data_IF_659154881388
#
_entry.id   IF_659154881388
#
_cell.length_a   1.000
_cell.length_b   1.000
_cell.length_c   1.000
_cell.angle_alpha   90.00
_cell.angle_beta   90.00
_cell.angle_gamma   90.00
#
_symmetry.space_group_name_H-M   'P 1'
#
loop_
_entity.id
_entity.type
_entity.pdbx_description
1 polymer ?
#
# COMPACT_ATOMS: atom_id res chain seq x y z
N UNK A 1 12.37 21.92 14.95
CA UNK A 1 11.73 21.38 13.68
C UNK A 1 11.22 21.92 12.53
N UNK A 2 12.11 21.95 11.47
CA UNK A 2 12.03 23.02 10.39
C UNK A 2 10.28 23.22 10.02
N UNK A 3 9.79 24.25 9.76
CA UNK A 3 8.78 23.95 8.92
C UNK A 3 8.55 23.40 8.32
N UNK A 4 7.87 22.55 8.14
CA UNK A 4 6.88 21.79 6.73
C UNK A 4 6.81 23.00 5.63
N UNK A 5 6.83 21.91 4.26
CA UNK A 5 6.50 23.69 3.18
C UNK A 5 4.93 23.30 3.27
N UNK A 6 3.86 23.97 3.55
CA UNK A 6 2.88 23.95 3.08
C UNK A 6 2.79 23.79 1.50
N UNK A 7 1.62 23.43 0.98
CA UNK A 7 1.27 23.71 -0.36
C UNK A 7 -0.32 23.55 -0.29
N UNK A 8 -0.52 25.21 -1.20
CA UNK A 8 -2.16 25.01 -1.67
C UNK A 8 -2.93 23.82 -2.62
N UNK A 9 -3.23 23.03 -1.98
CA UNK A 9 -4.15 21.79 -2.71
C UNK A 9 -5.95 21.89 -3.12
N UNK A 10 -5.78 21.38 -3.69
CA UNK A 10 -7.19 21.21 -4.53
C UNK A 10 -7.44 19.60 -4.93
N UNK A 11 -8.16 18.94 -4.03
CA UNK A 11 -8.58 17.67 -4.76
C UNK A 11 -9.42 17.39 -6.30
N UNK A 12 -8.64 17.48 -7.17
CA UNK A 12 -10.35 17.17 -8.42
C UNK A 12 -11.11 16.52 -8.31
N UNK A 13 -10.67 14.96 -8.07
CA UNK A 13 -11.03 14.13 -8.47
C UNK A 13 -10.51 13.09 -7.33
N UNK A 14 -11.32 12.67 -6.16
CA UNK A 14 -10.59 11.14 -5.48
C UNK A 14 -10.33 9.90 -6.23
N UNK A 15 -10.94 9.79 -7.15
CA UNK A 15 -10.34 8.02 -7.98
C UNK A 15 -11.20 7.43 -7.09
N UNK A 16 -10.77 5.87 -7.92
CA UNK A 16 -12.21 4.70 -7.49
C UNK A 16 -10.43 3.90 -6.45
N UNK A 17 -11.65 3.20 -5.94
CA UNK A 17 -11.02 1.92 -4.92
C UNK A 17 -11.48 0.71 -5.62
N UNK A 18 -10.13 -0.07 -6.27
CA UNK A 18 -10.32 -1.50 -6.99
C UNK A 18 -9.74 -2.11 -5.96
N UNK A 19 -11.27 -3.38 -5.65
CA UNK A 19 -10.78 -4.38 -4.27
C UNK A 19 -9.39 -4.51 -4.42
N UNK A 20 -9.13 -5.31 -5.73
CA UNK A 20 -7.80 -5.99 -5.95
C UNK A 20 -6.42 -5.45 -6.09
N UNK A 21 -6.19 -4.05 -5.84
CA UNK A 21 -5.65 -3.46 -5.59
C UNK A 21 -5.19 -2.49 -3.99
N UNK A 22 -6.40 -2.85 -3.69
CA UNK A 22 -6.32 -2.24 -2.38
C UNK A 22 -6.42 -3.41 -1.32
N UNK A 23 -7.00 -5.00 -1.52
CA UNK A 23 -7.28 -5.73 -1.04
C UNK A 23 -6.19 -6.75 -1.60
N UNK A 24 -5.73 -6.76 -2.03
CA UNK A 24 -4.98 -8.19 -2.95
C UNK A 24 -3.78 -8.66 -2.59
N UNK A 25 -2.86 -9.50 -3.11
CA UNK A 25 -1.28 -9.34 -2.46
C UNK A 25 -0.78 -8.31 -2.52
N UNK A 26 -0.73 -7.01 -3.79
CA UNK A 26 0.17 -6.23 -3.50
C UNK A 26 -0.29 -5.01 -3.09
N UNK A 27 -1.65 -5.08 -2.31
CA UNK A 27 -2.16 -4.09 -1.13
C UNK A 27 -1.06 -3.11 -1.09
N UNK A 28 -0.39 -3.60 -0.45
CA UNK A 28 0.87 -2.35 0.22
C UNK A 28 1.32 -1.33 -0.66
N UNK A 29 1.31 -1.45 -2.00
CA UNK A 29 1.79 -0.24 -2.70
C UNK A 29 0.64 0.75 -2.89
N UNK A 30 -0.26 0.28 -2.73
CA UNK A 30 -1.34 1.50 -2.66
C UNK A 30 -1.72 2.07 -1.83
N UNK A 31 -1.19 1.79 -0.55
CA UNK A 31 -1.74 2.57 0.93
C UNK A 31 -0.36 3.01 1.29
N UNK A 32 -0.67 4.84 1.25
CA UNK A 32 0.35 5.49 1.60
C UNK A 32 0.60 5.64 3.32
N UNK A 33 1.70 5.20 4.13
CA UNK A 33 2.10 5.13 5.91
C UNK A 33 1.96 6.71 5.63
N UNK A 34 1.15 7.40 7.11
CA UNK A 34 1.12 8.68 7.36
C UNK A 34 1.55 8.18 9.12
N UNK A 35 2.79 8.93 9.72
CA UNK A 35 2.70 9.31 10.82
C UNK A 35 1.73 9.99 11.26
N UNK A 36 0.79 9.75 12.53
CA UNK A 36 0.03 10.50 13.22
C UNK A 36 0.25 10.66 14.53
N UNK A 37 0.94 11.27 15.27
CA UNK A 37 1.53 11.59 16.69
C UNK A 37 1.98 10.34 17.59
N UNK A 38 1.53 9.37 17.22
CA UNK A 38 2.41 7.76 17.61
C UNK A 38 1.94 6.54 16.69
N UNK A 39 0.68 6.73 15.92
CA UNK A 39 0.64 5.72 15.35
C UNK A 39 0.60 6.14 13.91
N UNK A 40 1.03 4.90 12.73
CA UNK A 40 0.67 5.14 11.54
C UNK A 40 -0.39 4.83 10.98
N UNK A 41 -0.99 6.00 10.40
CA UNK A 41 -2.43 5.72 9.72
C UNK A 41 -1.95 5.48 8.00
N UNK A 42 -2.74 4.68 7.63
CA UNK A 42 -2.69 4.60 6.14
C UNK A 42 -4.18 5.12 5.23
N UNK A 43 -3.78 6.16 4.25
CA UNK A 43 -4.61 6.46 3.38
C UNK A 43 -3.90 6.02 1.69
N UNK A 44 -5.29 5.74 1.29
CA UNK A 44 -5.34 5.01 0.14
C UNK A 44 -4.74 5.84 -1.16
N UNK A 45 -3.83 5.80 -1.91
CA UNK A 45 -3.60 5.65 -3.00
C UNK A 45 -4.67 5.49 -4.40
N UNK A 46 -5.87 6.34 -4.03
CA UNK A 46 -7.05 6.16 -5.22
C UNK A 46 -6.43 6.29 -6.49
N UNK A 47 -6.85 5.10 -7.13
CA UNK A 47 -6.84 4.88 -8.96
C UNK A 47 -7.20 6.13 -9.33
N UNK A 48 -7.31 6.73 -10.53
CA UNK A 48 -7.64 8.14 -11.04
C UNK A 48 -7.88 9.32 -9.98
N UNK A 49 -7.23 9.18 -9.06
CA UNK A 49 -6.84 10.54 -8.16
C UNK A 49 -5.88 11.98 -8.89
N UNK A 50 -6.97 12.99 -8.65
CA UNK A 50 -5.90 13.94 -9.49
C UNK A 50 -6.26 15.07 -8.51
N UNK A 51 -5.14 15.90 -8.18
CA UNK A 51 -4.74 16.50 -7.32
C UNK A 51 -4.33 17.96 -7.91
N UNK A 52 -4.76 19.30 -7.58
CA UNK A 52 -4.54 19.99 -8.22
C UNK A 52 -3.46 21.07 -6.97
N UNK A 53 -1.92 21.61 -7.50
CA UNK A 53 -1.68 22.81 -6.50
C UNK A 53 -0.95 23.69 -7.34
N UNK A 54 -0.42 24.69 -6.31
CA UNK A 54 0.31 25.64 -7.16
C UNK A 54 1.36 26.24 -6.44
N UNK A 55 2.42 26.22 -7.42
CA UNK A 55 3.77 26.16 -7.38
C UNK A 55 4.66 27.63 -8.33
N UNK A 56 4.99 28.41 -7.27
CA UNK A 56 5.10 29.79 -7.79
C UNK A 56 4.19 30.65 -8.74
N UNK A 57 2.98 30.55 -8.57
CA UNK A 57 1.92 30.37 -9.23
C UNK A 57 1.62 30.52 -10.71
N UNK A 58 2.13 28.78 -10.74
CA UNK A 58 1.71 28.02 -11.58
C UNK A 58 0.98 26.54 -11.35
N UNK A 59 0.04 25.96 -11.92
CA UNK A 59 -0.72 24.91 -11.93
C UNK A 59 0.39 23.87 -11.85
N UNK A 60 -0.27 22.73 -11.13
CA UNK A 60 0.43 21.74 -11.29
C UNK A 60 -0.29 20.24 -10.75
N UNK A 61 -0.86 19.77 -12.28
CA UNK A 61 -2.06 18.62 -11.64
C UNK A 61 -1.34 17.61 -11.53
N UNK A 62 -1.50 16.35 -10.34
CA UNK A 62 -1.27 15.07 -10.57
C UNK A 62 -2.39 14.28 -10.63
N UNK A 63 -1.94 13.28 -11.04
CA UNK A 63 -3.00 12.11 -11.54
C UNK A 63 -2.25 10.78 -10.77
N UNK A 64 -3.14 10.20 -10.28
CA UNK A 64 -3.02 8.43 -10.28
C UNK A 64 -3.29 7.38 -11.18
N UNK A 65 -2.12 7.08 -12.22
CA UNK A 65 -2.84 5.57 -13.08
C UNK A 65 -2.04 4.59 -12.16
N UNK A 66 -2.63 3.48 -13.28
CA UNK A 66 -2.09 2.28 -12.57
C UNK A 66 -0.98 1.92 -13.77
N UNK A 67 0.21 2.11 -13.38
CA UNK A 67 1.32 1.55 -14.11
C UNK A 67 1.47 0.74 -15.43
N UNK A 68 1.09 1.41 -16.51
CA UNK A 68 1.24 -0.06 -17.97
C UNK A 68 3.01 -0.14 -18.19
N UNK A 69 3.03 -1.19 -17.99
CA UNK A 69 4.39 -2.11 -18.79
C UNK A 69 5.15 -1.71 -19.75
N UNK A 70 5.86 -0.22 -19.45
CA UNK A 70 6.81 0.59 -20.72
C UNK A 70 7.99 0.30 -20.21
N UNK A 71 8.43 0.32 -18.76
CA UNK A 71 10.01 0.03 -18.57
C UNK A 71 10.23 -1.13 -17.62
N UNK A 72 10.18 -2.50 -18.64
CA UNK A 72 10.42 -3.43 -17.73
C UNK A 72 12.12 -3.97 -17.96
N UNK A 73 12.74 -3.06 -18.04
CA UNK A 73 14.58 -2.89 -17.82
C UNK A 73 14.72 -2.51 -16.77
N UNK A 74 14.03 -1.39 -16.09
CA UNK A 74 14.33 -1.23 -14.37
C UNK A 74 14.44 -2.13 -14.01
N UNK A 75 15.09 -2.68 -12.44
CA UNK A 75 15.38 -3.64 -11.85
C UNK A 75 14.46 -3.53 -10.39
N UNK A 76 13.90 -2.16 -10.45
CA UNK A 76 13.05 -1.77 -8.89
C UNK A 76 11.38 -1.70 -10.27
N UNK A 77 11.16 -1.83 -10.66
CA UNK A 77 9.77 -2.01 -11.79
C UNK A 77 8.96 -3.08 -11.29
N UNK A 78 7.90 -2.07 -10.74
CA UNK A 78 6.40 -3.08 -9.72
C UNK A 78 5.35 -3.19 -10.46
N UNK A 79 5.29 -4.03 -11.01
CA UNK A 79 4.09 -2.95 -11.81
C UNK A 79 2.66 -3.28 -11.10
N UNK A 80 2.69 -3.80 -10.11
CA UNK A 80 1.37 -3.32 -9.26
C UNK A 80 1.38 -2.44 -8.18
N UNK A 81 2.24 -1.42 -8.65
CA UNK A 81 2.75 0.14 -7.41
C UNK A 81 1.94 1.02 -8.60
N UNK A 82 1.22 2.34 -7.97
CA UNK A 82 0.73 3.20 -8.71
C UNK A 82 1.83 4.10 -9.36
N UNK A 83 0.82 4.36 -10.11
CA UNK A 83 2.38 5.08 -11.46
C UNK A 83 1.72 7.01 -11.71
N UNK A 84 2.35 7.77 -11.55
CA UNK A 84 2.35 8.82 -11.66
C UNK A 84 2.36 9.96 -12.59
N UNK A 85 1.27 10.87 -13.56
CA UNK A 85 1.29 11.60 -14.09
C UNK A 85 1.12 13.28 -13.49
N UNK A 86 2.31 14.24 -13.99
CA UNK A 86 2.09 15.58 -13.54
C UNK A 86 1.86 16.32 -15.11
N UNK A 87 1.33 17.56 -14.84
CA UNK A 87 0.50 18.37 -15.92
C UNK A 87 0.92 19.70 -15.58
N UNK A 88 1.65 20.81 -16.51
CA UNK A 88 1.34 22.17 -16.17
C UNK A 88 2.17 23.06 -17.47
N UNK A 89 0.51 23.57 -17.53
CA UNK A 89 0.93 24.74 -18.93
C UNK A 89 1.16 23.95 -20.25
N UNK A 90 1.05 22.82 -20.37
CA UNK A 90 1.56 22.05 -22.05
C UNK A 90 2.57 21.49 -21.53
N UNK A 91 3.49 21.29 -20.45
CA UNK A 91 4.05 20.53 -20.47
C UNK A 91 3.63 19.39 -19.48
N UNK A 92 4.10 17.92 -19.49
CA UNK A 92 3.60 16.60 -18.98
C UNK A 92 4.81 15.56 -19.05
N UNK A 93 4.82 14.99 -18.20
CA UNK A 93 5.93 14.07 -18.05
C UNK A 93 5.00 12.38 -18.70
N UNK A 94 6.00 11.58 -18.60
CA UNK A 94 5.55 10.26 -18.79
C UNK A 94 5.12 9.54 -17.43
N UNK A 95 4.51 8.33 -17.35
CA UNK A 95 4.26 7.66 -15.95
C UNK A 95 6.00 7.57 -15.12
N UNK A 96 5.74 7.74 -14.02
CA UNK A 96 6.69 7.81 -13.08
C UNK A 96 6.58 6.77 -12.10
N UNK A 97 7.73 6.21 -11.36
CA UNK A 97 7.08 5.56 -10.04
C UNK A 97 6.67 6.15 -8.94
N UNK A 98 7.03 7.05 -8.51
CA UNK A 98 6.55 8.18 -7.70
C UNK A 98 6.49 9.46 -7.58
N UNK A 99 4.85 9.91 -6.96
CA UNK A 99 4.55 11.58 -7.00
C UNK A 99 5.92 12.27 -6.84
N UNK A 100 6.83 12.11 -6.16
CA UNK A 100 8.10 13.01 -5.69
C UNK A 100 8.85 13.09 -7.15
N UNK A 101 8.92 12.04 -7.85
CA UNK A 101 9.83 12.58 -9.32
C UNK A 101 8.95 13.14 -10.54
N UNK A 102 7.78 13.01 -10.30
CA UNK A 102 6.96 13.50 -11.48
C UNK A 102 6.63 14.77 -11.48
N UNK A 103 6.37 15.33 -10.15
CA UNK A 103 6.15 16.40 -9.87
C UNK A 103 7.86 17.38 -9.97
N UNK A 104 8.64 16.61 -9.67
CA UNK A 104 10.58 17.46 -9.44
C UNK A 104 10.53 17.76 -11.03
N UNK A 105 9.64 16.64 -11.56
CA UNK A 105 10.31 16.54 -13.74
C UNK A 105 9.59 17.60 -13.70
N UNK A 106 8.63 17.73 -13.65
CA UNK A 106 7.63 18.93 -14.07
C UNK A 106 8.03 20.43 -13.76
N UNK A 107 8.60 20.50 -13.17
CA UNK A 107 8.66 21.74 -12.40
C UNK A 107 10.17 22.48 -12.78
N UNK A 108 11.22 21.16 -13.07
CA UNK A 108 12.46 21.18 -13.49
C UNK A 108 12.49 21.65 -14.91
N UNK A 109 11.58 21.25 -15.35
CA UNK A 109 10.98 21.81 -17.11
C UNK A 109 10.50 23.03 -16.91
N UNK A 110 9.69 23.60 -15.66
CA UNK A 110 9.15 24.68 -16.16
C UNK A 110 9.91 26.05 -15.79
N UNK A 111 10.74 25.67 -15.02
CA UNK A 111 11.48 27.03 -14.10
C UNK A 111 12.72 26.87 -14.13
N UNK A 112 13.42 25.50 -15.25
CA UNK A 112 15.09 25.78 -15.20
C UNK A 112 15.66 25.33 -13.56
N UNK A 113 14.62 24.84 -12.69
CA UNK A 113 15.21 24.94 -11.31
C UNK A 113 14.92 23.44 -10.59
N UNK A 114 16.22 22.97 -10.05
CA UNK A 114 16.58 21.57 -9.65
C UNK A 114 15.72 21.76 -8.39
N UNK A 115 14.94 22.27 -7.72
CA UNK A 115 14.13 22.25 -6.59
C UNK A 115 13.40 20.72 -6.85
N UNK A 116 14.22 20.08 -5.61
CA UNK A 116 12.59 19.18 -5.32
C UNK A 116 11.61 19.06 -4.59
N UNK A 117 10.48 18.45 -4.76
CA UNK A 117 9.30 18.34 -3.85
C UNK A 117 9.17 17.41 -3.68
N UNK A 118 8.08 17.35 -2.01
CA UNK A 118 7.81 15.99 -1.56
C UNK A 118 6.27 15.54 -2.62
N UNK A 119 6.41 14.86 -3.74
CA UNK A 119 5.51 14.75 -4.00
C UNK A 119 3.77 14.18 -3.14
N UNK A 120 3.53 13.86 -1.45
CA UNK A 120 3.14 13.64 -1.10
C UNK A 120 2.15 14.22 -0.72
N UNK A 121 3.36 15.29 -0.23
CA UNK A 121 3.18 17.28 0.45
C UNK A 121 2.20 17.44 -0.76
N UNK A 122 3.00 17.96 -1.68
CA UNK A 122 2.04 18.11 -3.11
C UNK A 122 0.72 18.08 -3.48
N UNK A 123 0.32 16.52 -3.54
CA UNK A 123 -0.62 15.86 -3.58
C UNK A 123 -1.87 16.40 -2.32
N UNK A 124 -1.09 16.90 -0.94
CA UNK A 124 -1.93 16.98 -0.07
C UNK A 124 -2.40 15.70 0.85
N UNK A 125 -1.75 14.66 0.55
CA UNK A 125 -1.96 14.16 1.78
C UNK A 125 -1.93 13.99 3.30
N UNK A 126 -0.99 15.20 3.49
CA UNK A 126 -1.33 16.08 4.53
C UNK A 126 -2.36 17.05 4.94
N UNK A 127 -3.66 17.13 4.44
CA UNK A 127 -4.78 18.21 4.35
C UNK A 127 -5.71 17.48 4.84
N UNK A 128 -6.33 17.44 6.01
CA UNK A 128 -7.24 16.81 6.30
C UNK A 128 -8.61 16.22 5.59
N UNK A 129 -9.03 17.66 5.08
CA UNK A 129 -10.67 17.57 4.20
C UNK A 129 -9.97 16.82 3.04
N UNK A 130 -8.81 16.46 2.20
CA UNK A 130 -8.13 15.57 1.61
C UNK A 130 -8.40 14.30 2.03
N UNK A 131 -7.28 13.86 2.73
CA UNK A 131 -7.39 12.58 3.89
C UNK A 131 -8.71 12.07 3.88
N UNK A 132 -9.67 12.88 4.39
CA UNK A 132 -11.01 12.30 4.89
C UNK A 132 -11.72 11.62 3.75
N UNK A 133 -12.16 12.46 3.03
CA UNK A 133 -12.42 12.41 1.18
C UNK A 133 -11.89 11.17 0.31
N UNK A 134 -10.72 10.72 0.56
CA UNK A 134 -10.12 9.60 0.53
C UNK A 134 -10.49 8.19 1.18
N UNK A 135 -10.38 8.51 2.43
CA UNK A 135 -10.55 7.77 3.60
C UNK A 135 -12.48 7.16 3.09
N UNK A 136 -13.47 7.75 2.51
CA UNK A 136 -14.94 7.73 2.59
C UNK A 136 -15.21 6.75 2.39
N UNK A 137 -14.73 5.72 1.31
CA UNK A 137 -15.25 4.72 0.34
C UNK A 137 -14.54 3.13 0.93
N UNK A 138 -13.42 3.69 1.91
CA UNK A 138 -12.67 2.70 2.98
C UNK A 138 -13.65 1.85 3.22
N UNK A 139 -13.93 0.45 3.19
CA UNK A 139 -14.71 -0.70 3.89
C UNK A 139 -13.11 -1.21 5.06
N UNK A 140 -12.58 -1.24 5.14
CA UNK A 140 -11.53 -1.60 5.85
C UNK A 140 -10.26 -0.36 6.51
N UNK A 141 -9.76 -0.06 7.18
CA UNK A 141 -8.43 1.00 6.90
C UNK A 141 -7.72 -0.55 7.39
N UNK A 142 -6.44 -0.41 6.85
CA UNK A 142 -5.77 -1.53 7.26
C UNK A 142 -4.61 -0.88 8.33
N UNK A 143 -3.71 -1.40 9.17
CA UNK A 143 -2.92 -1.50 9.75
C UNK A 143 -1.85 -2.32 9.56
N UNK A 144 -0.71 -1.89 10.02
CA UNK A 144 0.35 -2.72 10.70
C UNK A 144 0.95 -2.55 11.82
N UNK A 145 1.94 -3.88 12.35
CA UNK A 145 2.36 -3.88 13.32
C UNK A 145 3.44 -5.09 13.13
N UNK A 146 4.64 -5.14 14.26
CA UNK A 146 6.03 -5.63 14.22
C UNK A 146 5.64 -7.05 15.26
N UNK A 147 6.28 -8.17 14.46
CA UNK A 147 6.88 -9.21 14.93
C UNK A 147 8.29 -9.53 15.02
N UNK A 148 8.63 -8.97 16.40
CA UNK A 148 9.76 -8.93 15.84
C UNK A 148 10.19 -7.66 14.74
N UNK A 149 11.23 -8.85 13.67
CA UNK A 149 11.15 -7.92 12.60
C UNK A 149 10.44 -8.24 11.51
N UNK A 150 9.42 -9.17 11.45
CA UNK A 150 8.61 -9.02 10.32
C UNK A 150 7.22 -7.47 10.72
N UNK A 151 6.95 -6.80 9.56
CA UNK A 151 6.15 -5.86 9.23
C UNK A 151 4.81 -6.58 8.82
N UNK A 152 3.87 -6.47 9.90
CA UNK A 152 2.74 -7.78 9.26
C UNK A 152 1.53 -6.44 8.83
N UNK A 153 1.23 -6.54 8.21
CA UNK A 153 -0.30 -5.50 7.55
C UNK A 153 -1.14 -6.09 7.16
N UNK A 154 -2.09 -5.74 7.96
CA UNK A 154 -3.88 -6.52 7.72
C UNK A 154 -4.23 -5.38 6.76
N UNK A 155 -4.97 -6.03 6.06
CA UNK A 155 -6.21 -5.31 5.14
C UNK A 155 -7.08 -5.53 4.97
N UNK A 156 -7.61 -6.94 5.19
CA UNK A 156 -9.20 -7.05 5.35
C UNK A 156 -9.66 -7.91 6.46
N UNK A 157 -10.84 -7.66 7.15
CA UNK A 157 -11.24 -8.69 8.18
C UNK A 157 -11.82 -9.58 7.84
N UNK A 158 -12.26 -10.70 8.03
CA UNK A 158 -13.53 -11.76 8.07
C UNK A 158 -14.08 -12.43 9.44
N UNK A 159 -14.72 -12.26 9.34
CA UNK A 159 -15.81 -12.82 10.96
C UNK A 159 -16.24 -14.45 10.57
N UNK A 160 -15.88 -15.07 11.69
CA UNK A 160 -16.43 -16.78 12.06
C UNK A 160 -16.47 -17.03 13.19
N UNK A 161 -17.50 -17.85 13.38
CA UNK A 161 -17.80 -18.45 14.56
C UNK A 161 -16.68 -19.59 15.06
N UNK A 162 -15.23 -19.68 14.31
CA UNK A 162 -13.96 -20.45 14.59
C UNK A 162 -13.35 -19.64 15.91
N UNK A 163 -13.74 -19.97 17.23
CA UNK A 163 -12.71 -19.51 18.07
C UNK A 163 -11.29 -19.92 18.08
N UNK A 164 -10.64 -20.70 17.26
CA UNK A 164 -9.56 -21.39 17.23
C UNK A 164 -8.51 -20.53 16.65
N UNK A 165 -9.62 -20.09 15.56
CA UNK A 165 -8.63 -18.48 14.65
C UNK A 165 -8.97 -17.34 15.17
N UNK A 166 -9.28 -17.03 16.38
CA UNK A 166 -10.13 -16.16 17.01
C UNK A 166 -11.12 -15.02 16.52
N UNK A 167 -11.93 -15.93 15.72
CA UNK A 167 -13.23 -15.47 14.97
C UNK A 167 -12.87 -14.65 13.75
N UNK A 168 -11.51 -15.17 13.50
CA UNK A 168 -11.28 -14.61 11.88
C UNK A 168 -11.67 -16.01 10.83
N UNK A 169 -12.24 -15.37 9.75
CA UNK A 169 -12.89 -15.80 8.93
C UNK A 169 -12.53 -15.68 7.20
N UNK A 170 -13.26 -16.30 6.72
CA UNK A 170 -13.18 -15.43 5.43
C UNK A 170 -13.14 -14.47 4.73
N UNK A 171 -12.67 -13.90 4.14
CA UNK A 171 -12.25 -12.56 3.77
C UNK A 171 -11.33 -11.48 4.43
N UNK A 172 -10.76 -12.56 5.74
CA UNK A 172 -9.65 -12.00 6.35
C UNK A 172 -8.27 -12.10 5.47
N UNK A 173 -7.58 -10.99 5.59
CA UNK A 173 -6.30 -10.88 4.41
C UNK A 173 -5.15 -9.91 5.13
N UNK A 174 -4.09 -10.68 5.44
CA UNK A 174 -2.69 -10.09 5.63
C UNK A 174 -1.46 -10.21 5.33
N UNK A 175 -0.78 -9.82 5.08
CA UNK A 175 0.92 -10.00 4.45
C UNK A 175 1.92 -9.57 5.20
N UNK A 176 2.89 -10.12 4.82
CA UNK A 176 4.27 -9.34 5.25
C UNK A 176 5.46 -9.88 4.22
N UNK A 177 6.66 -9.43 4.45
CA UNK A 177 7.89 -9.99 3.52
C UNK A 177 8.89 -10.12 3.93
N UNK A 178 9.49 -11.29 3.77
CA UNK A 178 10.56 -11.97 4.56
C UNK A 178 11.52 -12.97 3.76
N UNK A 179 12.75 -13.15 3.76
CA UNK A 179 13.17 -14.48 2.86
C UNK A 179 12.82 -15.57 2.63
N UNK A 180 12.54 -15.99 1.22
CA UNK A 180 12.22 -17.28 1.17
C UNK A 180 13.43 -17.63 0.03
N UNK A 181 13.55 -19.45 0.78
CA UNK A 181 14.88 -19.71 -0.70
C UNK A 181 15.78 -18.52 -1.29
N UNK A 182 16.39 -17.85 0.04
CA UNK A 182 17.21 -16.97 -0.07
C UNK A 182 16.98 -15.69 -1.29
N UNK A 183 15.61 -15.33 -1.52
CA UNK A 183 15.11 -13.99 -1.82
C UNK A 183 14.28 -13.54 -1.30
N UNK A 184 13.92 -12.14 -0.91
CA UNK A 184 13.10 -11.34 -0.54
C UNK A 184 11.69 -12.17 -0.81
N UNK A 185 10.28 -12.46 -0.66
CA UNK A 185 9.48 -12.54 -1.07
C UNK A 185 8.20 -11.87 -0.23
N UNK A 186 7.35 -11.87 -0.86
CA UNK A 186 5.75 -11.66 -0.52
C UNK A 186 4.94 -12.54 0.45
N UNK A 187 4.75 -12.82 1.68
CA UNK A 187 3.64 -13.82 2.33
C UNK A 187 2.06 -13.05 2.38
N UNK A 188 1.43 -13.20 1.49
CA UNK A 188 0.22 -13.30 1.68
C UNK A 188 -0.91 -14.35 2.28
N UNK A 189 -2.06 -14.20 2.93
CA UNK A 189 -2.63 -15.02 4.38
C UNK A 189 -3.71 -14.53 3.87
N UNK A 190 -4.45 -15.73 3.79
CA UNK A 190 -6.03 -15.50 3.95
C UNK A 190 -6.70 -16.60 4.49
N UNK A 191 -8.16 -16.26 4.66
CA UNK A 191 -8.98 -17.33 5.41
C UNK A 191 -9.92 -17.81 4.22
N UNK A 192 -9.94 -19.05 3.75
CA UNK A 192 -10.91 -19.35 2.05
C UNK A 192 -12.07 -20.81 2.80
N UNK A 193 -12.76 -21.16 2.58
CA UNK A 193 -13.33 -22.19 3.16
C UNK A 193 -13.33 -22.87 3.98
N UNK A 194 -12.83 -22.69 5.45
CA UNK A 194 -12.33 -23.17 6.72
C UNK A 194 -11.05 -23.67 6.58
N UNK A 195 -10.02 -23.18 5.21
CA UNK A 195 -8.80 -23.49 4.66
C UNK A 195 -7.85 -22.38 5.52
N UNK A 196 -6.62 -22.22 6.17
CA UNK A 196 -5.67 -21.21 6.10
C UNK A 196 -4.55 -21.56 5.26
N UNK A 197 -4.69 -19.98 4.54
CA UNK A 197 -3.99 -20.58 2.72
C UNK A 197 -2.81 -18.84 3.30
N UNK A 198 -1.64 -19.64 2.52
CA UNK A 198 -0.40 -18.92 2.81
C UNK A 198 0.29 -18.52 1.02
N UNK A 199 0.19 -17.62 0.33
CA UNK A 199 1.05 -17.69 -0.97
C UNK A 199 2.19 -16.79 -0.80
N UNK A 200 2.57 -17.61 -1.90
CA UNK A 200 4.20 -16.94 -1.53
C UNK A 200 4.50 -16.07 -2.85
N UNK A 201 4.88 -15.01 -3.04
CA UNK A 201 5.18 -14.64 -4.52
C UNK A 201 6.75 -13.90 -4.55
N UNK A 202 6.81 -13.79 -5.42
CA UNK A 202 8.21 -13.45 -5.78
C UNK A 202 8.17 -12.74 -7.21
N UNK A 203 9.18 -11.27 -7.17
CA UNK A 203 8.77 -10.76 -8.53
C UNK A 203 7.15 -11.09 -9.52
N UNK A 204 6.37 -10.39 -8.47
CA UNK A 204 5.37 -10.01 -9.12
C UNK A 204 4.16 -11.60 -9.30
N UNK A 205 4.67 -12.81 -9.30
CA UNK A 205 4.79 -13.60 -9.57
C UNK A 205 4.51 -15.22 -8.43
N UNK A 206 3.48 -15.40 -8.22
CA UNK A 206 2.92 -16.70 -7.29
C UNK A 206 4.33 -17.77 -7.95
N UNK A 207 4.87 -18.32 -6.47
CA UNK A 207 5.71 -19.17 -6.56
C UNK A 207 5.21 -20.51 -5.61
N UNK A 208 4.69 -20.48 -4.84
CA UNK A 208 4.03 -21.42 -3.96
C UNK A 208 2.95 -21.00 -3.20
N UNK A 209 1.75 -22.39 -3.03
CA UNK A 209 0.75 -22.11 -2.24
C UNK A 209 0.93 -23.36 -1.22
N UNK A 210 0.53 -22.63 0.07
CA UNK A 210 0.14 -23.64 0.99
C UNK A 210 -1.16 -23.60 1.67
N UNK A 211 -1.70 -25.00 1.87
CA UNK A 211 -3.20 -24.84 2.60
C UNK A 211 -3.28 -25.73 3.22
N UNK A 212 -3.86 -25.30 4.75
CA UNK A 212 -3.98 -26.31 5.87
C UNK A 212 -5.15 -25.78 6.60
N UNK A 213 -5.56 -26.79 7.55
CA UNK A 213 -7.23 -26.29 8.13
C UNK A 213 -7.12 -25.88 9.25
N UNK A 214 -5.87 -24.67 9.47
CA UNK A 214 -5.41 -23.37 10.49
C UNK A 214 -4.00 -23.50 10.25
N UNK A 215 -4.04 -21.73 10.87
CA UNK A 215 -2.58 -20.92 11.13
C UNK A 215 -1.27 -22.20 11.46
N UNK A 216 -1.85 -22.57 12.40
CA UNK A 216 -0.41 -22.92 13.16
C UNK A 216 -0.04 -24.62 11.81
N UNK A 217 -0.76 -25.25 11.13
CA UNK A 217 -0.53 -26.38 10.26
C UNK A 217 0.39 -26.05 9.38
N UNK A 218 -0.81 -24.60 8.71
CA UNK A 218 0.12 -24.10 7.40
C UNK A 218 1.21 -23.84 7.52
N UNK A 219 1.65 -23.18 8.58
CA UNK A 219 2.84 -22.64 8.88
C UNK A 219 3.89 -24.15 9.01
N UNK A 220 3.60 -24.98 9.98
CA UNK A 220 4.25 -26.21 10.23
C UNK A 220 4.72 -26.72 9.11
N UNK A 221 3.73 -26.54 8.01
CA UNK A 221 3.98 -27.18 6.49
C UNK A 221 5.13 -26.09 5.63
N UNK A 222 5.28 -24.78 5.88
CA UNK A 222 6.36 -24.34 5.47
C UNK A 222 7.84 -24.37 5.87
N UNK A 223 7.61 -24.62 7.32
CA UNK A 223 9.16 -25.16 7.77
C UNK A 223 9.85 -24.16 8.64
N UNK A 224 9.86 -22.27 8.00
CA UNK A 224 10.00 -21.57 7.91
C UNK A 224 9.89 -20.56 9.17
N UNK A 225 10.20 -19.96 10.22
CA UNK A 225 10.20 -19.07 11.20
C UNK A 225 9.24 -19.78 11.97
N UNK A 226 9.49 -20.91 12.29
CA UNK A 226 9.68 -21.88 13.48
C UNK A 226 9.12 -21.46 14.96
N UNK A 227 9.90 -20.62 14.92
CA UNK A 227 9.75 -19.96 16.44
C UNK A 227 8.36 -18.92 16.99
N UNK A 228 8.04 -18.94 15.87
CA UNK A 228 6.53 -18.41 16.11
C UNK A 228 5.22 -19.42 15.63
N UNK A 229 4.43 -19.34 16.45
CA UNK A 229 3.24 -19.83 16.02
C UNK A 229 2.54 -19.23 14.64
N UNK A 230 1.60 -20.03 14.07
CA UNK A 230 1.28 -19.44 12.80
C UNK A 230 0.33 -18.60 13.53
N UNK A 231 -0.86 -18.53 14.10
CA UNK A 231 -1.84 -17.62 14.43
C UNK A 231 -1.26 -16.13 14.73
N UNK A 232 0.01 -16.00 15.35
CA UNK A 232 0.94 -14.83 15.75
C UNK A 232 1.23 -14.62 14.09
N UNK A 233 1.65 -15.25 13.29
CA UNK A 233 2.24 -15.08 11.63
C UNK A 233 1.21 -14.28 10.87
N UNK A 234 -0.18 -14.96 11.40
CA UNK A 234 -1.21 -14.22 10.52
C UNK A 234 -1.58 -12.90 11.00
N UNK A 235 -1.85 -12.26 12.51
CA UNK A 235 -1.62 -11.29 13.09
C UNK A 235 -2.38 -11.53 14.14
N UNK A 236 -3.57 -12.73 14.64
CA UNK A 236 -4.80 -13.42 15.02
C UNK A 236 -5.01 -12.52 16.20
N UNK A 237 -3.67 -12.51 16.67
CA UNK A 237 -3.52 -12.17 18.38
C UNK A 237 -3.50 -10.36 18.62
N UNK A 238 -3.58 -9.78 17.58
CA UNK A 238 -3.56 -8.20 17.69
C UNK A 238 -4.69 -7.86 18.60
N UNK A 239 -4.79 -6.87 19.06
CA UNK A 239 -5.69 -6.37 19.91
C UNK A 239 -7.13 -5.75 18.86
N UNK A 240 -6.25 -5.06 17.59
CA UNK A 240 -7.47 -4.39 17.00
C UNK A 240 -7.77 -5.72 15.65
N UNK A 241 -7.28 -6.64 16.02
CA UNK A 241 -8.70 -8.17 15.14
C UNK A 241 -9.37 -8.74 16.21
N UNK A 242 -9.04 -8.76 17.61
CA UNK A 242 -9.80 -9.52 18.73
C UNK A 242 -11.32 -8.92 18.55
N UNK A 243 -11.99 -9.50 18.75
CA UNK A 243 -13.49 -9.10 18.55
C UNK A 243 -13.99 -9.38 19.73
#
# INVERSE_FOLDING_TARGET
MPKQKEYSVSLISAGELIDNLYYGPYSREWWLARPISNNTTFCPICLGMKTLTIINNRNFIITVVQENTQDIEDPNYNEFQPGYICQSEGLRNNVCENSSKTITSVYQKAFSNKTKHAGPLVMGFDIPHISEALLSDVHFHPFAFKIENLSVMVFSIGVSNNSDWNYAGEGYKSSFIHDFNHSQSLFFQEFDDDEAIVRIYKEFQEICVFRDANPNLVWKKIGILTKFNGSTLFGLEHNEIKL
#
